data_IF_106720812925
#
_entry.id   IF_106720812925
#
_cell.length_a   1.000
_cell.length_b   1.000
_cell.length_c   1.000
_cell.angle_alpha   90.00
_cell.angle_beta   90.00
_cell.angle_gamma   90.00
#
_symmetry.space_group_name_H-M   'P 1'
#
loop_
_entity.id
_entity.type
_entity.pdbx_description
1 polymer ?
#
# COMPACT_ATOMS: atom_id res chain seq x y z
N UNK A 1 -7.36 14.81 -10.62
CA UNK A 1 -5.27 15.10 -10.54
C UNK A 1 -4.62 14.20 -11.69
N UNK A 2 -4.05 14.69 -12.55
CA UNK A 2 -2.79 14.38 -13.60
C UNK A 2 -2.12 13.72 -12.45
N UNK A 3 -1.74 12.18 -13.23
CA UNK A 3 -0.41 11.48 -12.95
C UNK A 3 1.08 12.62 -12.55
N UNK A 4 1.68 12.39 -11.15
CA UNK A 4 2.43 13.18 -11.67
C UNK A 4 4.11 12.09 -11.84
N UNK A 5 4.73 12.92 -12.65
CA UNK A 5 5.60 12.00 -13.26
C UNK A 5 6.97 12.86 -12.90
N UNK A 6 8.23 11.82 -12.32
CA UNK A 6 9.33 12.08 -11.71
C UNK A 6 10.01 13.61 -13.02
N UNK A 7 9.77 13.84 -13.92
CA UNK A 7 10.10 14.52 -15.32
C UNK A 7 9.22 16.24 -14.75
N UNK A 8 7.93 15.61 -13.77
CA UNK A 8 7.53 17.44 -13.36
C UNK A 8 7.98 17.99 -11.79
N UNK A 9 8.61 16.38 -10.98
CA UNK A 9 9.58 16.86 -9.79
C UNK A 9 10.78 16.90 -9.96
N UNK A 10 11.50 16.51 -10.92
CA UNK A 10 13.06 16.69 -11.13
C UNK A 10 13.41 17.30 -12.34
N UNK A 11 14.75 17.98 -12.29
CA UNK A 11 15.21 17.99 -13.73
C UNK A 11 16.28 17.68 -13.59
N UNK A 12 16.74 17.02 -14.91
CA UNK A 12 17.80 16.38 -15.37
C UNK A 12 18.70 16.80 -16.17
N UNK A 13 19.76 17.23 -15.73
CA UNK A 13 20.81 18.12 -16.73
C UNK A 13 22.52 17.57 -16.87
N UNK A 14 23.34 17.69 -18.11
CA UNK A 14 24.33 17.52 -17.65
C UNK A 14 25.18 18.40 -17.23
N UNK A 15 25.61 18.59 -16.35
CA UNK A 15 26.40 19.91 -15.47
C UNK A 15 28.04 19.62 -15.72
N UNK A 16 28.69 20.57 -15.61
CA UNK A 16 30.33 20.23 -15.73
C UNK A 16 30.65 20.33 -13.84
N UNK A 17 31.31 19.68 -13.57
CA UNK A 17 31.10 19.09 -12.05
C UNK A 17 32.94 19.92 -11.65
N UNK A 18 33.59 19.54 -12.80
CA UNK A 18 35.09 19.76 -12.57
C UNK A 18 35.76 20.03 -13.83
N UNK A 19 37.45 19.82 -13.79
CA UNK A 19 38.43 19.61 -14.37
C UNK A 19 39.04 18.53 -14.13
N UNK A 20 39.24 17.15 -15.44
CA UNK A 20 39.99 16.31 -15.07
C UNK A 20 41.27 16.58 -14.71
N UNK A 21 42.68 15.50 -14.54
CA UNK A 21 43.61 15.93 -14.04
C UNK A 21 44.80 16.77 -15.63
N UNK A 22 44.31 16.86 -16.74
CA UNK A 22 44.62 17.29 -17.82
C UNK A 22 43.83 18.59 -17.95
N UNK A 23 42.93 19.08 -16.66
CA UNK A 23 42.68 20.29 -17.44
C UNK A 23 40.83 20.42 -18.11
N UNK A 24 40.70 19.29 -18.74
CA UNK A 24 39.34 19.06 -19.59
C UNK A 24 38.18 18.70 -18.82
N UNK A 25 37.06 19.72 -19.11
CA UNK A 25 35.98 19.30 -18.89
C UNK A 25 35.41 18.25 -18.73
N UNK A 26 34.98 17.68 -16.74
CA UNK A 26 34.27 16.50 -16.85
C UNK A 26 32.82 17.06 -16.34
N UNK A 27 31.54 16.05 -17.44
CA UNK A 27 30.33 16.36 -17.11
C UNK A 27 29.80 15.41 -16.98
N UNK A 28 28.97 15.71 -15.86
CA UNK A 28 28.44 14.09 -15.34
C UNK A 28 26.96 14.90 -15.39
N UNK A 29 26.06 13.64 -15.22
CA UNK A 29 24.43 13.81 -15.35
C UNK A 29 24.01 13.64 -14.00
N UNK A 30 24.04 15.20 -14.09
CA UNK A 30 22.93 15.70 -12.62
C UNK A 30 21.61 15.71 -12.44
N UNK A 31 21.10 15.87 -11.35
CA UNK A 31 19.49 16.04 -11.34
C UNK A 31 19.33 16.87 -10.17
N UNK A 32 18.04 17.39 -10.37
CA UNK A 32 17.79 18.62 -8.77
C UNK A 32 16.15 18.68 -9.25
N UNK A 33 15.82 18.81 -7.93
CA UNK A 33 14.50 18.99 -7.55
C UNK A 33 14.01 20.46 -7.99
N UNK A 34 13.24 20.90 -8.77
CA UNK A 34 12.69 21.92 -9.65
C UNK A 34 12.20 22.91 -8.37
N UNK A 35 12.46 24.14 -8.39
CA UNK A 35 12.53 25.04 -7.18
C UNK A 35 11.71 24.89 -6.07
N UNK A 36 11.92 24.43 -4.67
CA UNK A 36 11.14 23.69 -4.22
C UNK A 36 10.02 24.94 -3.66
N UNK A 37 10.09 25.93 -3.84
CA UNK A 37 9.34 27.14 -3.85
C UNK A 37 7.89 26.79 -4.92
N UNK A 38 8.02 26.57 -5.37
CA UNK A 38 7.21 26.20 -6.79
C UNK A 38 6.63 24.67 -6.87
N UNK A 39 7.35 24.13 -5.99
CA UNK A 39 6.94 22.21 -5.81
C UNK A 39 5.38 22.62 -5.32
N UNK A 40 4.21 22.34 -5.83
CA UNK A 40 2.95 22.04 -5.25
C UNK A 40 3.24 20.31 -4.27
N UNK A 41 2.99 21.22 -2.66
CA UNK A 41 3.16 20.03 -2.02
C UNK A 41 2.40 18.29 -2.01
N UNK A 42 1.59 18.55 -2.74
CA UNK A 42 0.28 17.55 -3.32
C UNK A 42 1.57 16.69 -4.56
N UNK A 43 2.44 17.44 -5.17
CA UNK A 43 3.15 16.45 -5.98
C UNK A 43 4.74 15.63 -5.44
N UNK A 44 4.73 16.55 -4.05
CA UNK A 44 5.69 15.83 -3.28
C UNK A 44 5.22 15.08 -2.70
N UNK A 45 4.20 14.57 -2.23
CA UNK A 45 3.58 13.68 -1.50
C UNK A 45 3.58 12.40 -2.66
N UNK A 46 3.61 12.09 -3.58
CA UNK A 46 4.20 11.52 -4.46
C UNK A 46 4.95 10.46 -4.19
N UNK A 47 5.74 10.66 -3.78
CA UNK A 47 7.19 10.48 -3.64
C UNK A 47 6.98 9.75 -1.77
N UNK A 48 7.18 7.88 -2.33
CA UNK A 48 6.73 7.20 -0.87
C UNK A 48 8.00 6.94 -0.58
N UNK A 49 9.31 6.97 -0.88
CA UNK A 49 10.80 6.91 -0.07
C UNK A 49 12.05 7.58 -1.21
N UNK A 50 12.54 8.22 -0.69
CA UNK A 50 13.99 8.94 -1.24
C UNK A 50 15.22 8.17 -0.17
N UNK A 51 15.99 7.48 -1.38
CA UNK A 51 17.15 7.23 -0.60
C UNK A 51 18.41 7.48 -1.31
N UNK A 52 19.49 7.72 -1.03
CA UNK A 52 20.65 7.68 -0.79
C UNK A 52 21.41 7.01 -1.07
N UNK A 53 22.38 6.28 -1.66
CA UNK A 53 23.04 5.31 -1.64
C UNK A 53 24.30 5.18 -2.07
N UNK A 54 25.36 3.91 -2.82
CA UNK A 54 26.30 4.23 -3.58
C UNK A 54 26.19 4.17 -5.04
N UNK A 55 25.22 3.80 -5.62
CA UNK A 55 24.75 3.91 -6.79
C UNK A 55 23.79 4.94 -6.91
N UNK A 56 23.54 6.00 -6.44
CA UNK A 56 23.01 7.18 -6.91
C UNK A 56 21.69 7.46 -6.12
N UNK A 57 20.73 7.73 -6.64
CA UNK A 57 19.66 8.42 -5.44
C UNK A 57 18.25 7.51 -6.26
N UNK A 58 17.77 7.09 -5.47
CA UNK A 58 16.30 6.23 -5.75
C UNK A 58 14.91 6.53 -5.22
N UNK A 59 14.23 6.92 -5.79
CA UNK A 59 12.79 7.42 -5.69
C UNK A 59 12.31 6.42 -6.40
N UNK A 60 11.04 5.91 -4.71
CA UNK A 60 10.18 5.63 -4.89
C UNK A 60 8.64 5.90 -5.17
N UNK A 61 7.50 5.95 -5.78
CA UNK A 61 6.56 6.60 -5.87
C UNK A 61 5.63 5.67 -5.57
N UNK A 62 4.35 6.36 -5.09
CA UNK A 62 3.44 5.30 -4.44
C UNK A 62 2.61 4.85 -5.50
N UNK A 63 2.03 3.20 -5.66
CA UNK A 63 1.13 2.76 -6.73
C UNK A 63 0.37 3.01 -6.64
N UNK A 64 -0.31 4.01 -7.46
CA UNK A 64 -1.47 4.15 -7.87
C UNK A 64 -2.95 3.72 -7.80
N UNK A 65 -2.10 2.06 -8.97
CA UNK A 65 -3.18 0.94 -8.45
C UNK A 65 -3.39 0.91 -7.01
N UNK A 66 -2.54 0.33 -6.55
CA UNK A 66 -3.05 -0.27 -4.40
C UNK A 66 -3.80 0.52 -4.30
N UNK A 67 -3.64 2.04 -4.27
CA UNK A 67 -4.42 3.31 -3.51
C UNK A 67 -5.74 2.92 -4.15
N UNK A 68 -6.23 3.32 -5.58
CA UNK A 68 -7.53 2.83 -6.18
C UNK A 68 -8.46 1.36 -5.70
N UNK A 69 -7.53 0.71 -5.44
CA UNK A 69 -7.93 -0.46 -4.83
C UNK A 69 -9.00 -0.74 -3.36
N UNK A 70 -7.50 0.27 -2.50
CA UNK A 70 -8.29 0.51 -1.38
C UNK A 70 -9.03 1.54 -0.88
N UNK A 71 -9.39 2.23 -2.08
CA UNK A 71 -10.20 3.06 -1.52
C UNK A 71 -11.74 2.12 -2.35
N UNK A 72 -11.40 1.96 -3.61
CA UNK A 72 -12.38 1.07 -3.60
C UNK A 72 -13.20 -0.37 -2.53
N UNK A 73 -12.00 -0.62 -1.98
CA UNK A 73 -12.77 -1.41 -0.94
C UNK A 73 -13.20 -0.46 0.07
N UNK A 74 -13.14 0.24 0.52
CA UNK A 74 -13.19 1.53 1.66
C UNK A 74 -14.83 1.65 1.37
N UNK A 75 -15.05 2.10 -0.17
CA UNK A 75 -16.42 2.63 -0.83
C UNK A 75 -17.41 1.07 -1.15
N UNK A 76 -16.78 -0.07 -0.50
CA UNK A 76 -17.90 -1.19 -1.18
C UNK A 76 -17.99 -1.42 -2.54
N UNK A 77 -16.88 -0.78 -3.51
CA UNK A 77 -17.13 -1.26 -4.45
C UNK A 77 -16.85 -2.28 -5.49
N UNK A 78 -16.34 -3.35 -4.13
CA UNK A 78 -15.51 -4.78 -4.62
C UNK A 78 -16.38 -5.71 -4.75
N UNK A 79 -16.31 -6.33 -5.57
CA UNK A 79 -16.88 -7.15 -6.56
C UNK A 79 -17.36 -8.38 -4.96
N UNK A 80 -18.52 -8.88 -5.16
CA UNK A 80 -18.89 -10.24 -4.26
C UNK A 80 -17.95 -11.14 -3.91
N UNK A 81 -17.69 -11.25 -2.14
CA UNK A 81 -16.67 -12.06 -1.87
C UNK A 81 -17.17 -13.19 -2.09
N UNK A 82 -16.74 -14.40 -2.93
CA UNK A 82 -17.25 -15.36 -2.59
C UNK A 82 -16.90 -16.26 -1.06
N UNK A 83 -17.90 -16.18 -0.43
CA UNK A 83 -17.76 -16.93 1.36
C UNK A 83 -17.72 -18.11 1.19
N UNK A 84 -16.42 -19.13 0.69
CA UNK A 84 -16.80 -20.04 1.08
C UNK A 84 -17.20 -20.89 2.50
N UNK A 85 -18.60 -21.71 2.55
CA UNK A 85 -19.27 -21.13 3.86
C UNK A 85 -19.16 -23.26 4.31
N UNK A 86 -18.16 -23.81 3.39
CA UNK A 86 -17.48 -25.13 3.68
C UNK A 86 -16.52 -25.45 4.38
N UNK A 87 -17.42 -26.16 5.79
CA UNK A 87 -16.26 -26.96 6.84
C UNK A 87 -15.16 -28.02 5.86
N UNK A 88 -14.12 -27.98 6.38
CA UNK A 88 -13.17 -29.34 5.80
C UNK A 88 -13.71 -30.85 5.58
N UNK A 89 -14.86 -30.95 6.40
CA UNK A 89 -15.39 -32.11 6.44
C UNK A 89 -16.52 -32.19 5.29
N UNK A 90 -16.77 -30.83 4.70
CA UNK A 90 -18.08 -30.75 3.97
C UNK A 90 -19.83 -31.08 4.40
N UNK A 91 -19.75 -30.80 6.05
CA UNK A 91 -20.64 -30.36 6.91
C UNK A 91 -20.85 -28.70 6.61
N UNK A 92 -22.46 -28.58 6.79
CA UNK A 92 -22.42 -27.29 6.79
C UNK A 92 -23.42 -26.32 7.60
N UNK A 93 -22.73 -27.63 8.98
CA UNK A 93 -23.20 -27.44 10.59
C UNK A 93 -21.97 -26.46 11.50
N UNK A 94 -23.21 -25.27 11.50
CA UNK A 94 -22.39 -24.23 12.29
C UNK A 94 -21.29 -24.76 13.70
N UNK A 95 -20.26 -24.64 13.42
CA UNK A 95 -19.35 -25.06 14.41
C UNK A 95 -19.47 -25.15 15.74
N UNK A 96 -19.86 -26.30 16.13
CA UNK A 96 -20.16 -26.04 17.64
C UNK A 96 -19.60 -25.09 18.32
N UNK A 97 -20.87 -24.96 19.03
CA UNK A 97 -21.47 -23.34 20.11
C UNK A 97 -20.32 -23.92 21.30
N UNK A 98 -19.63 -23.55 21.94
CA UNK A 98 -18.93 -23.44 23.07
C UNK A 98 -19.71 -23.32 24.09
N UNK A 99 -20.22 -24.66 24.71
CA UNK A 99 -20.91 -24.12 25.81
C UNK A 99 -20.54 -24.39 27.23
N UNK A 100 -19.00 -24.84 27.45
CA UNK A 100 -18.15 -24.70 27.74
C UNK A 100 -18.24 -23.79 29.53
N UNK A 101 -18.94 -22.50 29.04
CA UNK A 101 -19.15 -21.84 29.85
C UNK A 101 -20.36 -21.53 30.55
N UNK A 102 -21.34 -22.56 30.56
CA UNK A 102 -23.03 -22.33 30.57
C UNK A 102 -22.72 -23.35 31.96
N UNK A 103 -23.52 -23.07 32.95
CA UNK A 103 -23.45 -24.16 34.38
C UNK A 103 -24.25 -25.26 33.78
N UNK A 104 -23.91 -26.45 34.68
CA UNK A 104 -25.32 -27.94 34.32
C UNK A 104 -26.72 -27.35 34.06
N UNK A 105 -27.16 -26.42 34.80
CA UNK A 105 -28.62 -26.05 35.03
C UNK A 105 -29.24 -25.36 33.77
N UNK A 106 -28.19 -24.40 32.96
CA UNK A 106 -28.71 -23.73 32.42
C UNK A 106 -28.68 -25.25 30.96
N UNK A 107 -27.69 -26.33 31.04
CA UNK A 107 -27.63 -26.89 30.13
C UNK A 107 -29.03 -27.74 29.96
N UNK A 108 -29.57 -27.95 31.18
CA UNK A 108 -30.32 -28.88 31.50
C UNK A 108 -31.57 -28.23 30.94
N UNK A 109 -31.89 -26.68 30.96
CA UNK A 109 -32.69 -26.21 30.57
C UNK A 109 -33.16 -26.14 29.13
N UNK A 110 -31.85 -25.77 28.61
CA UNK A 110 -31.56 -25.86 26.91
C UNK A 110 -32.05 -27.08 26.52
N UNK A 111 -31.83 -28.70 27.33
CA UNK A 111 -32.19 -29.75 26.78
C UNK A 111 -33.78 -29.63 26.96
N UNK A 112 -34.40 -29.26 27.69
CA UNK A 112 -35.90 -29.78 28.03
C UNK A 112 -36.35 -28.54 27.02
N UNK A 113 -35.71 -27.42 26.77
CA UNK A 113 -36.54 -26.46 25.70
C UNK A 113 -36.79 -27.19 24.04
N UNK A 114 -35.43 -27.82 23.70
CA UNK A 114 -35.41 -28.70 22.21
C UNK A 114 -36.27 -29.68 22.09
N UNK A 115 -36.94 -30.35 23.64
CA UNK A 115 -38.11 -31.66 23.22
C UNK A 115 -39.26 -31.35 23.74
N UNK A 116 -39.64 -29.94 23.01
CA UNK A 116 -41.15 -29.43 23.07
C UNK A 116 -41.13 -29.14 21.33
#
# INVERSE_FOLDING_TARGET
MGRVSIHDIADFRNSQIGEDDEGKPVFQATWQFKDSALQNPAALSAISELTTGKDGIKLKLHDPKAAIKQLSELMGWESAKKVDLSSSDGSMTPNNIDLSHLSFEQLMELSKNREK
#
